data_IF_772794209312
#
_entry.id   IF_772794209312
#
_cell.length_a   1.000
_cell.length_b   1.000
_cell.length_c   1.000
_cell.angle_alpha   90.00
_cell.angle_beta   90.00
_cell.angle_gamma   90.00
#
_symmetry.space_group_name_H-M   'P 1'
#
loop_
_entity.id
_entity.type
_entity.pdbx_description
1 polymer ?
#
# COMPACT_ATOMS: atom_id res chain seq x y z
N UNK A 1 8.72 -40.77 -58.90
CA UNK A 1 8.75 -39.28 -58.48
C UNK A 1 8.32 -38.83 -57.77
N UNK A 2 7.27 -38.54 -58.11
CA UNK A 2 5.77 -37.70 -57.75
C UNK A 2 5.05 -38.39 -56.83
N UNK A 3 5.44 -39.74 -56.55
CA UNK A 3 4.62 -40.26 -55.16
C UNK A 3 5.48 -40.32 -53.51
N UNK A 4 7.00 -40.01 -54.28
CA UNK A 4 7.64 -40.40 -53.39
C UNK A 4 7.83 -38.49 -52.59
N UNK A 5 7.46 -37.69 -53.22
CA UNK A 5 7.86 -36.11 -53.15
C UNK A 5 6.27 -35.98 -52.23
N UNK A 6 5.06 -36.64 -52.62
CA UNK A 6 4.17 -36.31 -51.90
C UNK A 6 4.06 -37.38 -50.37
N UNK A 7 4.91 -38.35 -50.29
CA UNK A 7 5.29 -38.78 -49.17
C UNK A 7 5.75 -38.19 -48.39
N UNK A 8 7.17 -37.49 -48.90
CA UNK A 8 7.79 -36.47 -48.02
C UNK A 8 7.19 -35.47 -47.66
N UNK A 9 6.45 -34.56 -48.29
CA UNK A 9 5.70 -33.45 -48.17
C UNK A 9 4.43 -33.82 -47.06
N UNK A 10 4.31 -34.93 -46.83
CA UNK A 10 3.07 -35.40 -46.01
C UNK A 10 3.76 -35.82 -44.59
N UNK A 11 4.86 -35.61 -44.86
CA UNK A 11 6.14 -36.61 -43.45
C UNK A 11 6.53 -35.01 -42.87
N UNK A 12 6.59 -34.05 -43.66
CA UNK A 12 7.07 -32.43 -43.19
C UNK A 12 5.81 -31.95 -42.59
N UNK A 13 4.45 -31.85 -43.38
CA UNK A 13 3.36 -31.40 -42.83
C UNK A 13 3.09 -31.48 -42.04
N UNK A 14 3.10 -32.97 -41.20
CA UNK A 14 2.81 -33.88 -39.85
C UNK A 14 4.07 -33.66 -38.97
N UNK A 15 5.45 -33.46 -39.31
CA UNK A 15 6.48 -32.70 -38.40
C UNK A 15 6.02 -31.35 -37.60
N UNK A 16 5.96 -30.62 -38.90
CA UNK A 16 5.13 -28.85 -38.53
C UNK A 16 3.65 -29.02 -37.66
N UNK A 17 3.18 -29.98 -37.63
CA UNK A 17 1.83 -30.01 -36.87
C UNK A 17 1.74 -30.74 -35.72
N UNK A 18 2.82 -31.25 -35.49
CA UNK A 18 3.35 -32.01 -34.13
C UNK A 18 4.13 -30.84 -33.35
N UNK A 19 4.91 -29.74 -33.78
CA UNK A 19 5.37 -28.77 -33.83
C UNK A 19 4.98 -27.82 -33.36
N UNK A 20 3.72 -27.59 -34.01
CA UNK A 20 3.14 -26.09 -33.42
C UNK A 20 2.25 -27.04 -32.55
N UNK A 21 1.70 -28.28 -32.70
CA UNK A 21 1.26 -28.59 -31.13
C UNK A 21 1.85 -28.51 -30.34
N UNK A 22 2.67 -28.90 -29.93
CA UNK A 22 3.94 -29.06 -28.85
C UNK A 22 3.83 -27.70 -28.36
N UNK A 23 4.18 -26.46 -29.12
CA UNK A 23 4.04 -25.28 -28.70
C UNK A 23 3.03 -25.01 -28.62
N UNK A 24 1.70 -24.74 -28.68
CA UNK A 24 0.70 -24.72 -28.44
C UNK A 24 0.24 -25.40 -26.44
N UNK A 25 0.60 -26.60 -26.52
CA UNK A 25 0.49 -27.16 -25.16
C UNK A 25 1.67 -25.94 -24.27
N UNK A 26 2.65 -26.42 -24.65
CA UNK A 26 3.88 -25.35 -23.85
C UNK A 26 3.72 -24.06 -23.39
N UNK A 27 2.68 -23.33 -24.11
CA UNK A 27 1.89 -22.23 -24.04
C UNK A 27 0.64 -22.24 -23.43
N UNK A 28 0.03 -23.31 -23.28
CA UNK A 28 -0.82 -23.13 -22.36
C UNK A 28 -0.63 -24.04 -21.16
N UNK A 29 0.55 -24.86 -20.79
CA UNK A 29 1.17 -24.89 -19.64
C UNK A 29 1.53 -23.80 -18.58
N UNK A 30 2.30 -22.68 -19.91
CA UNK A 30 2.94 -21.51 -19.18
C UNK A 30 1.78 -20.66 -18.37
N UNK A 31 0.70 -20.97 -19.39
CA UNK A 31 -0.63 -19.86 -18.84
C UNK A 31 -1.10 -20.11 -18.07
N UNK A 32 -0.93 -21.51 -17.85
CA UNK A 32 -1.76 -22.62 -16.88
C UNK A 32 -0.98 -22.08 -15.32
N UNK A 33 0.50 -22.51 -15.23
CA UNK A 33 1.57 -22.02 -14.09
C UNK A 33 1.94 -20.78 -13.82
N UNK A 34 1.60 -19.81 -14.23
CA UNK A 34 2.58 -18.64 -14.55
C UNK A 34 1.29 -17.49 -14.05
N UNK A 35 1.21 -17.00 -13.09
CA UNK A 35 0.53 -15.95 -12.48
C UNK A 35 0.64 -14.27 -13.74
N UNK A 36 0.10 -15.18 -14.98
CA UNK A 36 -0.03 -14.06 -16.02
C UNK A 36 -1.64 -14.05 -16.52
N UNK A 37 -2.14 -12.64 -16.23
CA UNK A 37 -3.57 -12.07 -16.89
C UNK A 37 -3.71 -12.50 -18.35
N UNK A 38 -4.82 -13.98 -18.76
CA UNK A 38 -5.12 -14.02 -19.86
C UNK A 38 -6.72 -13.75 -20.32
N UNK A 39 -7.28 -13.79 -18.51
CA UNK A 39 -8.73 -13.81 -18.74
C UNK A 39 -9.32 -12.37 -18.90
N UNK A 40 -10.30 -11.87 -18.86
CA UNK A 40 -11.35 -10.64 -18.72
C UNK A 40 -10.78 -10.47 -17.41
N UNK A 41 -10.28 -9.34 -17.14
CA UNK A 41 -10.61 -8.72 -15.91
C UNK A 41 -11.97 -8.33 -15.19
N UNK A 42 -12.32 -7.97 -14.23
CA UNK A 42 -13.68 -7.57 -13.68
C UNK A 42 -12.98 -6.73 -12.99
N UNK A 43 -13.44 -5.53 -13.50
CA UNK A 43 -13.36 -4.01 -12.46
C UNK A 43 -14.06 -4.51 -11.01
N UNK A 44 -13.23 -3.52 -10.28
CA UNK A 44 -14.00 -3.98 -8.98
C UNK A 44 -14.72 -2.08 -9.23
N UNK A 45 -16.35 -2.71 -8.67
CA UNK A 45 -17.20 -1.55 -8.73
C UNK A 45 -17.56 -1.67 -6.96
N UNK A 46 -17.18 -0.13 -6.16
CA UNK A 46 -17.60 -0.06 -4.54
C UNK A 46 -18.83 0.07 -4.98
N UNK A 47 -19.52 -0.96 -3.49
CA UNK A 47 -20.54 -0.54 -3.40
C UNK A 47 -21.10 1.02 -2.47
N UNK A 48 -22.25 1.11 -2.65
CA UNK A 48 -22.56 2.24 -1.84
C UNK A 48 -22.96 1.89 -0.65
N UNK A 49 -22.06 2.50 0.51
CA UNK A 49 -22.21 1.98 1.87
C UNK A 49 -23.20 2.08 2.61
N UNK A 50 -23.84 1.54 3.29
CA UNK A 50 -24.95 1.89 3.71
C UNK A 50 -24.89 2.39 5.45
N UNK A 51 -25.82 3.29 5.79
CA UNK A 51 -25.67 4.17 7.07
C UNK A 51 -25.74 3.08 7.88
N UNK A 52 -24.56 3.81 9.08
CA UNK A 52 -24.14 3.39 9.70
C UNK A 52 -25.00 2.38 11.02
N UNK A 53 -26.18 3.21 11.00
CA UNK A 53 -27.56 3.04 12.30
C UNK A 53 -28.29 1.86 11.07
N UNK A 54 -28.22 1.52 9.78
CA UNK A 54 -28.76 0.30 9.19
C UNK A 54 -28.54 -1.03 9.94
N UNK A 55 -29.73 -1.71 9.98
CA UNK A 55 -30.31 -3.05 10.42
C UNK A 55 -29.68 -4.45 10.10
N UNK A 56 -28.94 -4.85 10.37
CA UNK A 56 -28.65 -6.10 9.54
C UNK A 56 -29.52 -7.13 10.31
N UNK A 57 -30.24 -8.30 9.35
CA UNK A 57 -30.55 -9.50 9.94
C UNK A 57 -29.82 -10.27 10.17
N UNK A 58 -29.85 -11.52 11.14
CA UNK A 58 -29.05 -12.53 11.74
C UNK A 58 -28.26 -13.11 10.59
N UNK A 59 -29.29 -13.07 9.51
CA UNK A 59 -29.10 -14.09 8.49
C UNK A 59 -28.23 -13.06 7.39
N UNK A 60 -28.25 -11.85 6.75
CA UNK A 60 -27.65 -10.95 6.08
C UNK A 60 -25.63 -11.07 6.67
N UNK A 61 -25.89 -11.01 8.47
CA UNK A 61 -24.84 -10.96 9.21
C UNK A 61 -23.62 -12.07 8.71
N UNK A 62 -24.81 -13.63 9.09
CA UNK A 62 -24.33 -14.65 8.85
C UNK A 62 -23.35 -14.85 7.53
N UNK A 63 -24.18 -14.32 6.62
CA UNK A 63 -23.95 -14.72 5.28
C UNK A 63 -22.39 -14.18 4.80
N UNK A 64 -22.17 -12.53 5.27
CA UNK A 64 -21.53 -12.14 4.85
C UNK A 64 -20.58 -12.05 5.74
N UNK A 65 -20.04 -12.16 7.09
CA UNK A 65 -19.18 -13.39 7.66
C UNK A 65 -18.92 -14.33 7.05
N UNK A 66 -19.08 -14.94 6.62
CA UNK A 66 -18.90 -16.63 5.91
C UNK A 66 -17.98 -16.00 5.18
N UNK A 67 -19.17 -15.07 3.84
CA UNK A 67 -17.89 -14.74 2.33
C UNK A 67 -16.94 -14.21 3.22
N UNK A 68 -16.96 -13.23 3.78
CA UNK A 68 -15.36 -12.71 3.93
C UNK A 68 -14.11 -13.09 4.58
N UNK A 69 -14.70 -14.55 5.64
CA UNK A 69 -14.03 -15.43 5.95
C UNK A 69 -12.98 -16.59 4.67
N UNK A 70 -14.15 -16.86 4.03
CA UNK A 70 -13.93 -17.56 2.98
C UNK A 70 -12.61 -16.55 2.11
N UNK A 71 -13.47 -15.83 1.57
CA UNK A 71 -12.22 -14.58 1.05
C UNK A 71 -11.05 -14.36 1.52
N UNK A 72 -10.68 -14.40 2.32
CA UNK A 72 -9.58 -14.01 3.51
C UNK A 72 -8.67 -15.43 3.40
N UNK A 73 -9.11 -16.25 3.85
CA UNK A 73 -8.66 -18.25 3.99
C UNK A 73 -8.47 -18.36 2.45
N UNK A 74 -8.80 -18.11 1.12
CA UNK A 74 -8.79 -18.41 -0.13
C UNK A 74 -7.79 -17.72 -0.57
N UNK A 75 -7.27 -16.33 0.28
CA UNK A 75 -6.82 -15.36 -0.98
C UNK A 75 -5.62 -14.72 0.09
N UNK A 76 -5.24 -14.31 1.22
CA UNK A 76 -4.77 -13.94 1.50
C UNK A 76 -3.12 -14.45 1.79
N UNK A 77 -1.89 -14.53 1.73
CA UNK A 77 -0.65 -15.48 1.89
C UNK A 77 -0.19 -16.04 3.04
N UNK A 78 -0.72 -15.16 4.03
CA UNK A 78 -0.66 -15.95 5.13
C UNK A 78 -1.13 -17.16 5.35
N UNK A 79 -1.64 -17.95 5.19
CA UNK A 79 -2.30 -19.31 4.72
C UNK A 79 -1.12 -20.20 4.07
N UNK A 80 -0.29 -19.76 3.38
CA UNK A 80 0.66 -20.25 3.02
C UNK A 80 1.76 -20.28 3.48
N UNK A 81 2.50 -19.36 4.02
CA UNK A 81 3.79 -18.45 4.48
C UNK A 81 3.75 -19.13 6.09
N UNK A 82 2.87 -18.19 6.78
CA UNK A 82 2.61 -18.75 8.22
C UNK A 82 3.30 -20.24 8.72
N UNK A 83 4.22 -20.67 9.76
CA UNK A 83 4.67 -21.60 10.37
C UNK A 83 3.45 -22.48 11.52
N UNK A 84 2.62 -21.48 11.92
CA UNK A 84 1.72 -21.52 12.62
C UNK A 84 0.65 -20.35 12.63
N UNK A 85 -0.56 -21.31 12.40
CA UNK A 85 -1.75 -20.45 12.30
C UNK A 85 -2.72 -20.31 13.89
N UNK A 86 -1.92 -20.41 15.01
CA UNK A 86 -3.09 -20.81 16.02
C UNK A 86 -3.60 -19.16 16.82
N UNK A 87 -2.65 -18.13 16.10
CA UNK A 87 -3.49 -16.78 16.14
C UNK A 87 -4.85 -16.68 15.54
N UNK A 88 -4.50 -17.01 14.52
CA UNK A 88 -5.71 -16.86 13.46
C UNK A 88 -7.04 -17.29 13.93
N UNK A 89 -6.89 -18.85 14.08
CA UNK A 89 -8.15 -19.51 15.13
C UNK A 89 -8.88 -18.95 15.79
N UNK A 90 -7.75 -18.01 16.94
CA UNK A 90 -8.83 -17.11 17.84
C UNK A 90 -9.10 -16.19 17.35
N UNK A 91 -8.36 -15.09 16.35
CA UNK A 91 -9.15 -14.17 15.88
C UNK A 91 -10.20 -14.16 15.60
N UNK A 92 -10.27 -15.28 14.18
CA UNK A 92 -11.61 -16.09 13.39
C UNK A 92 -12.88 -16.20 14.45
N UNK A 93 -12.31 -16.65 15.54
CA UNK A 93 -13.48 -17.18 17.01
C UNK A 93 -13.97 -16.35 17.26
N UNK A 94 -13.23 -14.68 17.64
CA UNK A 94 -13.37 -13.92 18.36
C UNK A 94 -14.28 -12.87 17.22
N UNK A 95 -13.95 -12.98 15.75
CA UNK A 95 -14.74 -12.53 15.15
C UNK A 95 -16.49 -13.14 14.53
N UNK A 96 -16.37 -14.56 14.81
CA UNK A 96 -17.98 -15.57 14.99
C UNK A 96 -18.63 -14.87 15.82
N UNK A 97 -17.82 -14.95 17.36
CA UNK A 97 -18.67 -14.48 18.41
C UNK A 97 -19.41 -13.09 18.47
N UNK A 98 -18.42 -11.97 17.80
CA UNK A 98 -18.68 -10.89 17.83
C UNK A 98 -19.63 -10.21 16.82
N UNK A 99 -19.96 -11.18 15.70
CA UNK A 99 -20.68 -11.11 14.52
C UNK A 99 -21.87 -12.08 14.92
N UNK A 100 -22.81 -12.64 15.95
CA UNK A 100 -23.44 -13.80 16.45
C UNK A 100 -24.64 -13.52 16.75
N UNK A 101 -25.51 -11.95 15.69
CA UNK A 101 -26.88 -11.90 15.91
C UNK A 101 -27.09 -11.10 14.56
N UNK A 102 -27.99 -10.08 15.19
CA UNK A 102 -28.52 -8.84 14.23
C UNK A 102 -27.82 -7.91 14.70
N UNK A 103 -27.22 -6.66 13.69
CA UNK A 103 -26.43 -5.67 14.32
C UNK A 103 -26.35 -4.76 13.47
N UNK A 104 -25.93 -3.57 13.77
CA UNK A 104 -26.13 -2.40 12.72
C UNK A 104 -25.15 -3.03 11.78
N UNK A 105 -25.03 -2.23 10.57
CA UNK A 105 -23.76 -2.52 9.35
C UNK A 105 -22.58 -1.46 9.97
N UNK A 106 -22.93 -0.49 10.69
CA UNK A 106 -21.45 0.55 11.42
C UNK A 106 -20.40 -0.48 12.47
N UNK A 107 -21.75 -1.87 12.97
CA UNK A 107 -20.56 -2.51 13.96
C UNK A 107 -20.25 -3.29 13.05
N UNK A 108 -20.81 -4.15 12.51
CA UNK A 108 -20.67 -5.28 11.76
C UNK A 108 -19.12 -4.72 10.73
N UNK A 109 -19.56 -3.25 10.27
CA UNK A 109 -18.07 -2.85 9.59
C UNK A 109 -16.54 -3.10 10.67
N UNK A 110 -16.88 -2.26 11.63
CA UNK A 110 -15.92 -2.23 12.90
C UNK A 110 -15.63 -3.53 13.03
N UNK A 111 -16.41 -4.74 13.58
CA UNK A 111 -16.13 -5.97 13.92
C UNK A 111 -15.22 -6.69 12.48
N UNK A 112 -15.67 -6.73 11.05
CA UNK A 112 -14.76 -6.90 10.01
C UNK A 112 -13.41 -5.96 9.93
N UNK A 113 -13.55 -4.68 10.63
CA UNK A 113 -12.47 -4.16 10.34
C UNK A 113 -11.32 -4.86 11.53
N UNK A 114 -11.30 -4.62 12.39
CA UNK A 114 -10.50 -5.52 13.45
C UNK A 114 -10.67 -7.32 12.95
N UNK A 115 -11.23 -7.81 12.50
CA UNK A 115 -10.83 -9.29 12.01
C UNK A 115 -9.67 -9.33 11.33
N UNK A 116 -9.74 -8.09 9.69
CA UNK A 116 -8.55 -8.23 8.94
C UNK A 116 -7.57 -7.14 9.69
N UNK A 117 -7.61 -6.34 10.99
CA UNK A 117 -6.28 -6.39 11.33
C UNK A 117 -5.02 -7.24 12.00
N UNK A 118 -5.86 -8.27 12.46
CA UNK A 118 -5.17 -9.49 13.08
C UNK A 118 -4.16 -9.86 11.92
N UNK A 119 -4.06 -9.44 10.75
CA UNK A 119 -2.87 -10.07 9.87
C UNK A 119 -1.95 -8.96 9.71
N UNK A 120 -1.68 -7.89 10.31
CA UNK A 120 -0.65 -6.44 10.62
C UNK A 120 -0.52 -6.31 8.85
N UNK A 121 -1.02 -6.29 8.02
CA UNK A 121 -0.95 -6.39 6.81
C UNK A 121 -1.87 -4.67 6.09
N UNK A 122 -1.08 -3.93 6.17
CA UNK A 122 -1.83 -2.40 5.46
C UNK A 122 -2.36 -2.36 3.85
N UNK A 123 -2.31 -3.89 3.60
CA UNK A 123 -2.85 -3.49 2.28
C UNK A 123 -4.14 -4.59 2.64
N UNK A 124 -4.59 -5.03 4.10
CA UNK A 124 -5.15 -6.06 3.84
C UNK A 124 -6.65 -5.23 5.06
N UNK A 125 -7.09 -5.00 4.69
CA UNK A 125 -8.46 -4.20 5.56
C UNK A 125 -9.92 -3.83 5.19
N UNK A 126 -10.60 -3.36 6.08
CA UNK A 126 -11.78 -2.47 5.45
C UNK A 126 -11.41 -0.91 5.03
N UNK A 127 -11.94 -0.87 3.57
CA UNK A 127 -11.86 0.55 2.88
C UNK A 127 -12.62 1.68 4.01
N UNK A 128 -12.24 1.91 5.06
CA UNK A 128 -13.06 2.76 5.97
C UNK A 128 -13.00 4.28 5.56
N UNK A 129 -14.09 4.87 5.50
CA UNK A 129 -14.31 6.19 4.77
C UNK A 129 -14.88 7.01 6.04
N UNK A 130 -13.91 8.03 6.03
CA UNK A 130 -14.06 9.47 7.22
C UNK A 130 -15.16 10.74 6.38
N UNK A 131 -16.06 10.36 6.58
CA UNK A 131 -17.09 11.77 5.63
C UNK A 131 -16.66 13.32 6.46
N UNK A 132 -16.49 13.33 7.81
CA UNK A 132 -15.85 14.70 8.31
C UNK A 132 -15.02 14.51 9.62
N UNK A 133 -14.27 15.28 9.72
CA UNK A 133 -12.91 15.60 10.74
C UNK A 133 -13.03 16.81 11.80
N UNK A 134 -12.41 16.48 12.95
CA UNK A 134 -13.10 17.69 13.72
C UNK A 134 -11.80 19.09 12.96
N UNK A 135 -12.09 20.16 12.83
CA UNK A 135 -10.98 20.81 12.36
C UNK A 135 -10.42 21.70 13.60
N UNK A 136 -9.64 20.20 13.93
CA UNK A 136 -8.41 20.41 14.96
C UNK A 136 -7.26 20.30 14.46
N UNK A 137 -6.22 21.43 14.32
CA UNK A 137 -5.07 21.31 13.69
C UNK A 137 -4.19 20.62 14.36
N UNK A 138 -3.41 19.66 13.76
CA UNK A 138 -2.69 18.88 14.83
C UNK A 138 -1.72 17.82 14.31
N UNK A 139 -0.46 17.87 15.19
CA UNK A 139 0.61 16.86 14.75
C UNK A 139 0.63 15.59 15.67
N UNK A 140 1.58 14.34 15.44
CA UNK A 140 1.52 13.02 16.13
C UNK A 140 3.05 13.24 15.86
N UNK A 141 3.71 13.55 16.92
CA UNK A 141 5.22 13.22 17.32
C UNK A 141 5.02 13.23 19.01
N UNK A 142 6.38 12.60 19.38
CA UNK A 142 6.79 11.99 21.21
C UNK A 142 6.01 11.24 21.33
N UNK A 143 5.00 10.46 20.02
CA UNK A 143 3.95 9.61 21.01
C UNK A 143 2.59 10.46 21.46
N UNK A 144 2.30 11.46 21.30
CA UNK A 144 1.38 12.39 21.30
C UNK A 144 0.90 13.29 20.34
N UNK A 145 -0.63 13.27 20.09
CA UNK A 145 -1.20 14.09 19.48
C UNK A 145 -0.97 15.32 19.98
N UNK A 146 -0.16 16.55 19.14
CA UNK A 146 0.14 17.86 19.35
C UNK A 146 -1.50 18.77 18.49
N UNK A 147 -1.65 20.10 19.60
CA UNK A 147 -2.44 20.75 18.48
C UNK A 147 -1.05 21.65 17.81
N UNK A 148 -1.28 22.19 16.73
CA UNK A 148 -0.28 23.86 16.08
C UNK A 148 -1.10 24.84 15.88
N UNK A 149 -0.23 25.72 15.91
CA UNK A 149 -0.51 27.33 15.15
C UNK A 149 -0.52 26.64 13.69
N UNK A 150 -0.81 28.28 12.83
CA UNK A 150 -0.45 28.38 11.58
C UNK A 150 0.70 28.07 10.74
N UNK A 151 1.29 28.24 11.47
CA UNK A 151 3.12 28.09 11.17
C UNK A 151 3.20 26.24 11.53
N UNK A 152 2.61 25.89 11.98
CA UNK A 152 2.65 24.49 12.21
C UNK A 152 3.50 24.20 13.22
N UNK A 153 3.96 24.96 14.59
CA UNK A 153 4.25 25.22 15.73
C UNK A 153 3.64 24.26 16.44
N UNK A 154 4.29 23.30 17.48
CA UNK A 154 3.57 22.35 18.56
C UNK A 154 3.13 23.10 19.82
N UNK A 155 1.43 23.94 20.24
CA UNK A 155 1.41 24.37 21.25
C UNK A 155 1.19 23.31 22.43
N UNK A 156 0.03 22.65 23.01
CA UNK A 156 -0.26 22.05 23.73
C UNK A 156 -0.76 20.59 23.48
N UNK A 157 -0.50 19.29 24.16
CA UNK A 157 -0.88 18.12 23.76
C UNK A 157 -2.18 17.95 24.26
N UNK A 158 -2.70 17.21 23.22
CA UNK A 158 -4.59 16.68 23.53
C UNK A 158 -4.22 15.94 24.53
N UNK A 159 -5.36 15.83 25.66
CA UNK A 159 -5.23 15.01 26.84
C UNK A 159 -6.74 14.36 26.48
N UNK A 160 -7.75 14.90 26.14
CA UNK A 160 -8.89 14.31 25.86
C UNK A 160 -9.63 14.97 24.78
N UNK A 161 -10.62 13.75 24.18
CA UNK A 161 -11.66 14.33 22.87
C UNK A 161 -12.72 13.60 23.49
N UNK A 162 -14.18 15.14 23.23
CA UNK A 162 -15.05 14.68 23.90
C UNK A 162 -15.44 13.63 24.90
N UNK A 163 -14.55 14.00 26.14
CA UNK A 163 -14.41 13.46 27.27
C UNK A 163 -13.34 11.88 27.25
N UNK A 164 -13.57 11.54 25.99
CA UNK A 164 -12.78 10.63 26.37
C UNK A 164 -11.01 10.50 25.75
N UNK A 165 -10.22 9.86 27.02
CA UNK A 165 -8.80 10.09 26.57
C UNK A 165 -8.79 9.71 25.30
N UNK A 166 -7.23 10.61 24.73
CA UNK A 166 -6.28 10.45 23.34
C UNK A 166 -5.90 8.83 23.44
N UNK A 167 -5.24 8.30 24.62
CA UNK A 167 -5.03 6.65 24.32
C UNK A 167 -5.95 5.79 23.96
N UNK A 168 -7.28 6.11 24.28
CA UNK A 168 -8.69 5.07 24.35
C UNK A 168 -9.14 5.29 22.66
N UNK A 169 -9.13 7.11 22.04
CA UNK A 169 -8.95 6.91 21.01
C UNK A 169 -8.19 6.20 20.56
N UNK A 170 -6.41 5.87 20.50
CA UNK A 170 -5.42 5.43 19.47
C UNK A 170 -5.47 4.02 20.02
N UNK A 171 -6.21 3.84 21.27
CA UNK A 171 -6.54 2.63 20.94
C UNK A 171 -7.49 1.97 20.28
N UNK A 172 -9.02 2.45 19.74
CA UNK A 172 -9.46 2.10 18.62
C UNK A 172 -9.09 2.46 17.52
N UNK A 173 -8.14 3.36 17.03
CA UNK A 173 -7.61 3.38 15.61
C UNK A 173 -6.53 1.91 15.78
N UNK A 174 -6.28 2.14 16.64
CA UNK A 174 -5.24 0.62 16.90
C UNK A 174 -5.80 -1.13 16.22
N UNK A 175 -6.88 -0.51 16.65
CA UNK A 175 -7.96 -2.07 16.51
C UNK A 175 -8.44 -2.13 14.73
N UNK A 176 -8.72 -1.47 14.40
CA UNK A 176 -9.41 -1.05 13.13
C UNK A 176 -8.51 -1.16 11.73
N UNK A 177 -7.20 -0.30 12.39
CA UNK A 177 -6.31 0.27 11.32
C UNK A 177 -4.97 -0.98 11.49
N UNK A 178 -4.55 -1.56 10.24
CA UNK A 178 -3.26 -2.35 10.25
C UNK A 178 -2.47 -1.69 10.10
N UNK A 179 -1.25 -2.25 10.94
CA UNK A 179 0.23 -1.05 11.32
C UNK A 179 1.50 -2.79 10.68
N UNK A 180 1.86 -2.35 9.88
CA UNK A 180 2.78 -3.03 9.82
C UNK A 180 4.24 -3.11 10.79
N UNK A 181 4.66 -1.46 10.94
CA UNK A 181 5.10 -1.53 11.84
C UNK A 181 4.87 -0.01 12.90
N UNK A 182 6.15 0.45 13.50
CA UNK A 182 5.48 1.65 14.33
C UNK A 182 5.45 2.75 13.95
N UNK A 183 5.84 3.07 12.87
CA UNK A 183 5.59 4.16 11.70
C UNK A 183 4.21 4.05 11.34
N UNK A 184 3.54 2.76 10.97
CA UNK A 184 2.57 2.71 10.37
C UNK A 184 1.34 3.45 11.31
N UNK A 185 1.74 2.87 12.61
CA UNK A 185 0.52 3.14 13.75
C UNK A 185 0.51 4.59 13.83
N UNK A 186 1.93 5.13 14.19
CA UNK A 186 1.88 6.82 14.05
C UNK A 186 0.96 7.46 12.95
N UNK A 187 1.70 6.85 11.57
CA UNK A 187 0.50 7.40 10.29
C UNK A 187 -0.46 7.45 10.77
N UNK A 188 -1.25 6.29 11.28
CA UNK A 188 -2.46 5.46 11.50
C UNK A 188 -3.67 6.92 12.72
N UNK A 189 -2.53 7.00 13.84
CA UNK A 189 -3.09 7.94 14.55
C UNK A 189 -2.69 9.27 14.43
N UNK A 190 -2.18 9.64 13.36
CA UNK A 190 -2.08 11.22 13.03
C UNK A 190 -3.34 11.52 11.91
N UNK A 191 -3.45 10.49 10.99
CA UNK A 191 -4.67 10.75 10.16
C UNK A 191 -6.07 10.10 10.60
N UNK A 192 -6.43 9.39 11.50
CA UNK A 192 -7.63 9.33 11.67
C UNK A 192 -8.30 9.96 13.35
N UNK A 193 -7.34 10.81 13.87
CA UNK A 193 -7.87 11.05 15.65
C UNK A 193 -8.95 11.82 15.52
N UNK A 194 -8.77 12.51 14.24
CA UNK A 194 -10.03 13.80 14.40
C UNK A 194 -11.22 13.27 13.81
N UNK A 195 -11.04 12.03 13.15
CA UNK A 195 -12.14 11.77 12.55
C UNK A 195 -13.68 11.42 13.13
N UNK A 196 -14.81 11.67 13.06
CA UNK A 196 -15.98 11.38 13.17
C UNK A 196 -16.41 9.81 14.07
N UNK A 197 -16.26 9.43 13.05
CA UNK A 197 -16.31 7.44 12.76
C UNK A 197 -15.84 6.74 14.61
N UNK A 198 -14.46 7.12 13.89
CA UNK A 198 -13.15 7.37 14.74
C UNK A 198 -13.95 7.83 16.10
N UNK A 199 -14.07 8.91 16.66
CA UNK A 199 -14.24 9.25 18.03
C UNK A 199 -15.77 8.53 18.20
N UNK A 200 -16.63 8.55 17.17
CA UNK A 200 -18.09 8.18 17.79
C UNK A 200 -17.57 6.40 18.38
N UNK A 201 -16.70 5.43 17.51
CA UNK A 201 -16.04 4.80 18.21
C UNK A 201 -15.59 4.51 19.25
N UNK A 202 -14.57 5.06 19.81
CA UNK A 202 -14.12 5.64 21.11
C UNK A 202 -15.32 6.02 22.08
N UNK A 203 -16.41 6.53 21.71
CA UNK A 203 -17.22 6.64 22.38
C UNK A 203 -17.38 8.47 22.83
N UNK A 204 -16.64 9.00 22.29
CA UNK A 204 -16.33 10.55 22.55
C UNK A 204 -18.01 11.24 22.68
N UNK A 205 -18.04 11.82 23.31
CA UNK A 205 -19.08 13.08 23.66
C UNK A 205 -19.39 13.69 22.22
N UNK A 206 -20.45 13.72 21.43
CA UNK A 206 -20.39 14.75 20.03
C UNK A 206 -21.69 15.70 20.36
N UNK A 207 -21.89 16.92 20.60
CA UNK A 207 -23.35 17.24 21.00
C UNK A 207 -23.01 18.54 19.47
N UNK A 208 -24.33 18.87 18.86
CA UNK A 208 -24.70 19.43 17.49
C UNK A 208 -23.36 19.70 16.54
N UNK A 209 -22.91 18.58 15.95
CA UNK A 209 -21.34 18.57 15.21
C UNK A 209 -20.39 19.57 16.18
N UNK A 210 -20.30 19.63 17.35
CA UNK A 210 -19.44 19.86 18.23
C UNK A 210 -18.69 19.28 19.10
N UNK A 211 -16.99 19.10 19.62
CA UNK A 211 -16.33 18.10 20.59
C UNK A 211 -16.14 19.05 21.22
N UNK A 212 -15.92 19.19 22.32
CA UNK A 212 -14.91 19.68 23.43
C UNK A 212 -13.27 18.95 23.35
N UNK A 213 -12.53 19.95 23.30
CA UNK A 213 -10.93 19.15 23.26
C UNK A 213 -10.15 19.40 24.48
N UNK A 214 -10.05 18.90 25.32
CA UNK A 214 -8.68 19.04 26.57
C UNK A 214 -7.29 19.36 26.16
N UNK A 215 -6.49 19.83 26.87
CA UNK A 215 -5.21 20.07 26.38
C UNK A 215 -4.45 19.70 27.81
N UNK A 216 -3.00 19.54 27.75
CA UNK A 216 -2.07 19.33 28.86
C UNK A 216 -2.36 20.54 29.85
N UNK A 217 -2.54 21.49 29.58
CA UNK A 217 -2.47 23.03 30.58
C UNK A 217 -3.55 22.97 31.22
N UNK A 218 -4.89 22.39 30.46
CA UNK A 218 -6.10 21.99 31.55
C UNK A 218 -7.21 22.95 30.94
N UNK A 219 -6.71 24.04 29.14
CA UNK A 219 -7.45 24.53 28.92
C UNK A 219 -8.76 23.61 28.07
N UNK A 220 -9.43 24.35 27.72
CA UNK A 220 -10.99 23.51 26.52
C UNK A 220 -11.28 24.08 25.83
N UNK A 221 -11.56 23.66 24.64
CA UNK A 221 -12.06 24.59 23.55
C UNK A 221 -12.52 23.60 22.53
N UNK A 222 -13.74 24.22 21.93
CA UNK A 222 -15.03 23.47 21.07
C UNK A 222 -14.35 23.50 19.52
N UNK A 223 -14.23 22.23 19.49
CA UNK A 223 -13.83 22.16 17.65
C UNK A 223 -15.32 21.79 16.66
N UNK A 224 -15.53 21.65 15.81
CA UNK A 224 -16.86 21.46 14.86
C UNK A 224 -15.94 20.96 13.76
N UNK A 225 -16.73 19.16 13.47
CA UNK A 225 -16.82 18.76 12.49
C UNK A 225 -16.86 19.18 10.62
N UNK A 226 -16.05 18.83 10.05
CA UNK A 226 -16.19 19.46 8.72
C UNK A 226 -15.99 18.27 7.83
N UNK A 227 -16.27 18.60 6.90
CA UNK A 227 -15.71 17.93 5.49
C UNK A 227 -14.65 17.97 5.32
N UNK A 228 -14.03 16.85 4.46
CA UNK A 228 -11.73 16.93 4.31
C UNK A 228 -12.55 18.21 3.11
N UNK A 229 -11.42 19.20 3.19
CA UNK A 229 -10.84 19.91 2.28
C UNK A 229 -10.89 18.89 1.05
N UNK A 230 -11.23 18.54 0.50
CA UNK A 230 -10.69 18.17 -1.19
C UNK A 230 -9.15 18.00 -1.08
N UNK A 231 -8.06 17.81 -0.11
CA UNK A 231 -6.76 18.04 -0.56
C UNK A 231 -6.44 15.95 -0.99
N UNK A 232 -7.68 15.70 -1.22
CA UNK A 232 -7.78 14.37 -2.34
C UNK A 232 -6.92 14.70 -3.58
N UNK A 233 -5.83 14.30 -3.90
CA UNK A 233 -5.44 13.73 -4.98
C UNK A 233 -6.36 13.26 -5.80
N UNK A 234 -7.31 13.74 -6.20
CA UNK A 234 -8.13 13.57 -7.29
C UNK A 234 -8.13 14.17 -8.31
N UNK A 235 -7.83 13.56 -9.40
CA UNK A 235 -7.76 13.91 -10.90
C UNK A 235 -8.92 15.32 -10.88
N UNK A 236 -8.66 16.03 -10.63
CA UNK A 236 -9.21 17.74 -10.90
C UNK A 236 -8.96 17.86 -12.29
N UNK A 237 -9.43 17.92 -13.26
CA UNK A 237 -9.51 18.37 -14.51
C UNK A 237 -9.26 19.75 -14.31
N UNK A 238 -7.27 20.02 -14.02
CA UNK A 238 -6.59 21.13 -14.03
C UNK A 238 -5.83 21.52 -12.99
N UNK A 239 -5.54 20.39 -12.17
CA UNK A 239 -4.34 20.63 -11.43
C UNK A 239 -3.22 19.52 -12.08
N UNK A 240 -2.18 20.59 -12.52
CA UNK A 240 -0.91 20.10 -13.12
C UNK A 240 -0.40 18.77 -12.83
N UNK A 241 0.74 18.40 -13.05
CA UNK A 241 1.38 17.07 -13.21
C UNK A 241 1.47 16.41 -12.12
N UNK A 242 1.03 15.64 -11.86
CA UNK A 242 0.86 15.10 -10.50
C UNK A 242 2.59 14.55 -10.10
N UNK A 243 3.56 13.78 -11.22
CA UNK A 243 5.05 13.50 -10.90
C UNK A 243 5.31 15.05 -11.39
N UNK A 244 7.01 15.88 -11.07
CA UNK A 244 7.57 16.59 -11.81
C UNK A 244 9.10 16.35 -11.16
N UNK A 245 9.76 16.96 -12.23
CA UNK A 245 10.93 17.38 -11.95
C UNK A 245 11.52 18.81 -12.40
N UNK A 246 12.90 18.99 -11.43
CA UNK A 246 13.19 20.48 -12.01
C UNK A 246 14.75 20.36 -11.79
N UNK A 247 15.03 21.21 -12.03
CA UNK A 247 16.58 21.49 -11.80
C UNK A 247 16.59 22.44 -10.68
N UNK A 248 17.22 21.91 -9.48
CA UNK A 248 18.07 22.63 -8.35
C UNK A 248 19.31 22.88 -7.95
N UNK A 249 19.97 24.27 -9.12
CA UNK A 249 21.46 24.12 -9.50
C UNK A 249 21.83 23.15 -10.17
N UNK A 250 22.84 22.01 -9.79
CA UNK A 250 23.58 21.14 -10.21
C UNK A 250 23.00 19.24 -9.85
N UNK A 251 21.39 20.08 -9.19
CA UNK A 251 20.97 18.87 -8.74
C UNK A 251 19.44 18.34 -10.05
N UNK A 252 19.25 17.43 -10.41
CA UNK A 252 18.22 16.56 -11.15
C UNK A 252 17.21 16.27 -9.97
N UNK A 253 15.96 16.96 -8.99
CA UNK A 253 15.10 16.87 -8.49
C UNK A 253 13.91 15.96 -9.10
N UNK A 254 13.33 15.03 -8.95
CA UNK A 254 11.58 14.29 -8.98
C UNK A 254 11.26 14.58 -8.11
N UNK A 255 10.27 15.44 -8.34
CA UNK A 255 8.89 15.03 -7.18
C UNK A 255 8.01 13.85 -7.13
N UNK A 256 8.36 12.78 -6.66
CA UNK A 256 8.03 11.27 -6.90
C UNK A 256 6.77 11.10 -6.01
N UNK A 257 5.27 11.93 -6.54
CA UNK A 257 4.25 11.89 -5.58
C UNK A 257 3.30 10.70 -6.00
N UNK A 258 3.19 9.76 -6.80
CA UNK A 258 2.33 8.31 -7.29
C UNK A 258 3.06 7.97 -8.33
N UNK A 259 3.60 6.59 -7.82
CA UNK A 259 3.97 5.33 -8.60
C UNK A 259 3.01 4.78 -9.67
N UNK A 260 2.97 5.97 -10.67
CA UNK A 260 2.09 5.57 -12.05
C UNK A 260 3.13 5.42 -12.86
N UNK A 261 2.89 3.92 -13.93
CA UNK A 261 3.76 3.68 -15.06
C UNK A 261 2.96 4.31 -16.18
N UNK A 262 2.79 5.46 -16.64
CA UNK A 262 2.02 6.61 -17.00
C UNK A 262 2.88 7.23 -18.42
N UNK A 263 1.90 7.90 -19.22
CA UNK A 263 3.24 8.83 -20.22
C UNK A 263 3.87 10.07 -19.40
N UNK A 264 3.50 10.40 -18.67
CA UNK A 264 4.34 11.78 -17.45
C UNK A 264 5.55 10.71 -17.07
N UNK A 265 5.48 9.50 -16.23
CA UNK A 265 6.81 9.13 -15.94
C UNK A 265 7.38 8.45 -17.04
N UNK A 266 7.08 7.90 -18.37
CA UNK A 266 7.64 7.94 -19.30
C UNK A 266 8.86 8.83 -19.82
N UNK A 267 8.06 10.62 -19.72
CA UNK A 267 8.59 11.56 -19.81
C UNK A 267 9.52 11.76 -19.12
N UNK A 268 9.25 12.16 -17.54
CA UNK A 268 10.45 12.27 -16.60
C UNK A 268 11.79 11.05 -16.93
N UNK A 269 11.20 9.72 -16.78
CA UNK A 269 12.33 9.32 -17.00
C UNK A 269 13.16 9.21 -18.12
N UNK A 270 12.69 9.96 -19.46
CA UNK A 270 13.23 10.46 -21.01
C UNK A 270 14.66 11.32 -20.81
N UNK A 271 13.61 12.26 -20.00
CA UNK A 271 14.60 13.36 -19.61
C UNK A 271 15.46 13.49 -18.29
N UNK A 272 15.42 12.40 -17.34
CA UNK A 272 16.11 11.65 -16.18
C UNK A 272 17.62 11.00 -17.28
N UNK A 273 17.30 10.42 -18.17
CA UNK A 273 18.22 9.22 -19.13
C UNK A 273 19.06 10.50 -20.31
N UNK A 274 18.24 11.14 -20.68
CA UNK A 274 18.55 12.53 -21.46
C UNK A 274 20.27 13.18 -20.70
N UNK A 275 19.56 13.94 -19.38
CA UNK A 275 19.99 14.51 -18.73
C UNK A 275 21.50 13.99 -17.88
N UNK A 276 21.30 12.08 -17.55
CA UNK A 276 22.59 11.37 -17.57
C UNK A 276 23.51 10.89 -18.27
N UNK A 277 23.09 11.07 -19.35
CA UNK A 277 23.75 10.47 -20.62
C UNK A 277 24.29 11.71 -20.93
N UNK A 278 24.50 13.19 -20.39
CA UNK A 278 24.99 14.91 -20.57
C UNK A 278 25.94 15.11 -19.43
N UNK A 279 25.81 14.10 -18.47
CA UNK A 279 27.06 14.02 -17.35
C UNK A 279 26.27 14.70 -15.95
N UNK A 280 24.99 14.64 -16.36
CA UNK A 280 24.46 15.00 -14.82
C UNK A 280 24.69 13.64 -14.00
N UNK A 281 25.28 14.05 -12.81
CA UNK A 281 25.69 13.20 -11.40
C UNK A 281 25.09 13.24 -10.22
N UNK A 282 23.91 14.09 -9.78
CA UNK A 282 23.50 14.91 -8.86
C UNK A 282 21.90 14.49 -8.83
N UNK A 283 21.27 13.29 -8.17
CA UNK A 283 20.15 13.17 -8.87
C UNK A 283 19.20 13.09 -7.00
N UNK A 284 17.94 13.77 -6.85
CA UNK A 284 17.09 13.45 -5.78
C UNK A 284 15.60 13.35 -6.44
N UNK A 285 15.25 11.62 -5.78
CA UNK A 285 14.02 11.46 -6.06
C UNK A 285 13.21 11.28 -4.09
N UNK A 286 12.15 12.61 -4.56
CA UNK A 286 11.39 12.43 -3.27
C UNK A 286 10.39 11.69 -3.41
N UNK A 287 10.19 10.68 -2.47
CA UNK A 287 9.56 9.66 -2.40
C UNK A 287 8.21 10.37 -0.98
N UNK A 288 8.51 11.10 -0.51
CA UNK A 288 7.81 11.97 0.61
C UNK A 288 6.04 12.07 0.50
N UNK A 289 5.40 11.11 1.01
CA UNK A 289 3.54 11.61 1.27
C UNK A 289 3.58 10.59 -0.13
N UNK A 290 4.05 9.65 -0.96
CA UNK A 290 3.77 8.46 -1.73
C UNK A 290 3.03 7.38 -0.87
N UNK A 291 2.09 6.95 -1.75
CA UNK A 291 1.30 5.70 -1.38
C UNK A 291 1.46 4.55 -2.08
N UNK A 292 2.41 4.94 -2.93
CA UNK A 292 2.40 3.75 -3.64
C UNK A 292 2.08 3.47 -5.18
N UNK A 293 2.03 2.53 -5.82
CA UNK A 293 1.14 2.30 -6.95
C UNK A 293 1.62 1.40 -7.78
N UNK A 294 2.18 1.35 -8.84
CA UNK A 294 3.24 0.58 -9.33
C UNK A 294 4.68 0.57 -9.34
N UNK A 295 5.41 -0.62 -9.26
CA UNK A 295 6.62 -0.60 -9.38
C UNK A 295 7.72 -0.53 -10.44
N UNK A 296 6.98 -0.63 -10.95
CA UNK A 296 7.57 -0.55 -13.01
C UNK A 296 8.02 1.03 -12.97
N UNK A 297 7.16 2.15 -12.64
CA UNK A 297 7.80 3.28 -12.46
C UNK A 297 9.23 3.63 -11.96
N UNK A 298 9.36 2.73 -10.51
CA UNK A 298 10.61 2.73 -9.41
C UNK A 298 11.43 2.36 -10.66
N UNK A 299 11.24 1.27 -11.05
CA UNK A 299 12.52 0.52 -12.34
C UNK A 299 12.70 0.98 -13.21
N UNK A 300 11.90 2.03 -13.95
CA UNK A 300 11.95 2.87 -14.90
C UNK A 300 13.01 4.29 -14.96
N UNK A 301 12.79 4.52 -13.28
CA UNK A 301 13.53 5.79 -12.99
C UNK A 301 15.23 5.09 -12.79
N UNK A 302 15.19 3.76 -12.11
CA UNK A 302 16.85 3.72 -12.03
C UNK A 302 17.15 2.84 -13.21
N UNK A 303 16.56 2.36 -14.45
CA UNK A 303 17.40 2.19 -15.28
C UNK A 303 17.30 3.25 -16.15
N UNK A 304 16.55 4.85 -16.28
CA UNK A 304 17.19 6.08 -16.71
C UNK A 304 18.51 6.43 -16.08
N UNK A 305 19.00 6.01 -15.05
CA UNK A 305 20.17 6.31 -14.26
C UNK A 305 21.01 5.53 -15.05
N UNK A 306 20.84 4.39 -15.83
CA UNK A 306 21.75 3.45 -15.60
C UNK A 306 21.72 2.28 -14.89
N UNK A 307 20.92 2.41 -13.97
CA UNK A 307 20.63 1.47 -12.64
C UNK A 307 19.71 0.27 -13.12
N UNK A 308 20.09 -1.16 -12.23
CA UNK A 308 18.97 -1.64 -12.09
C UNK A 308 18.49 -2.23 -10.84
N UNK A 309 17.21 -2.36 -11.05
CA UNK A 309 16.48 -2.28 -9.53
C UNK A 309 16.67 -4.17 -9.34
N UNK A 310 17.46 -4.32 -7.92
CA UNK A 310 17.15 -5.79 -7.27
C UNK A 310 16.09 -6.22 -7.48
N UNK A 311 16.03 -7.81 -7.37
CA UNK A 311 14.76 -8.88 -7.67
C UNK A 311 14.17 -8.96 -6.68
N UNK A 312 12.88 -8.91 -6.04
CA UNK A 312 12.09 -9.32 -4.84
C UNK A 312 11.65 -10.80 -5.29
N UNK A 313 12.30 -11.78 -4.14
CA UNK A 313 11.04 -12.87 -4.29
C UNK A 313 10.06 -12.63 -4.17
N UNK A 314 9.11 -13.17 -4.79
CA UNK A 314 7.40 -12.77 -4.71
C UNK A 314 6.59 -14.16 -5.00
N UNK A 315 5.75 -14.58 -4.18
CA UNK A 315 4.90 -15.38 -3.53
C UNK A 315 3.76 -15.03 -4.42
N UNK A 316 3.17 -15.61 -4.92
CA UNK A 316 1.63 -15.51 -5.66
C UNK A 316 0.56 -16.18 -5.13
N UNK A 317 -0.36 -15.77 -4.40
CA UNK A 317 -1.70 -16.94 -3.92
C UNK A 317 -2.42 -16.96 -4.85
N UNK A 318 -2.85 -17.64 -5.94
CA UNK A 318 -4.09 -17.94 -6.46
C UNK A 318 -5.71 -18.18 -5.95
N UNK A 319 -7.02 -17.46 -6.35
CA UNK A 319 -7.72 -17.50 -5.71
C UNK A 319 -8.91 -17.48 -6.66
N UNK A 320 -10.22 -17.50 -7.06
CA UNK A 320 -11.42 -17.11 -7.10
C UNK A 320 -11.05 -15.58 -7.63
N UNK A 321 -10.87 -14.46 -6.30
CA UNK A 321 -11.09 -12.91 -6.64
C UNK A 321 -9.63 -13.12 -7.27
N UNK A 322 -8.35 -13.19 -6.97
CA UNK A 322 -7.25 -12.95 -7.65
C UNK A 322 -7.60 -13.34 -8.99
N UNK A 323 -8.36 -14.42 -9.70
CA UNK A 323 -8.71 -14.65 -11.13
C UNK A 323 -9.38 -13.50 -11.40
N UNK A 324 -10.51 -12.95 -11.03
CA UNK A 324 -11.18 -12.15 -11.17
C UNK A 324 -10.37 -10.54 -11.22
N UNK A 325 -9.90 -10.13 -10.42
CA UNK A 325 -8.73 -9.08 -10.59
C UNK A 325 -7.73 -9.14 -11.49
N UNK A 326 -7.46 -10.34 -11.85
CA UNK A 326 -5.62 -10.24 -12.16
C UNK A 326 -6.02 -10.94 -13.84
N UNK A 327 -7.00 -11.64 -13.69
CA UNK A 327 -7.45 -12.35 -14.93
C UNK A 327 -6.47 -13.74 -15.03
N UNK A 328 -5.76 -14.26 -14.11
CA UNK A 328 -5.38 -15.66 -13.98
C UNK A 328 -5.91 -16.66 -14.07
N UNK A 329 -5.09 -17.43 -14.88
CA UNK A 329 -6.22 -18.37 -15.12
C UNK A 329 -6.82 -19.91 -14.11
N UNK A 330 -5.72 -19.65 -13.24
CA UNK A 330 -5.76 -20.32 -12.00
C UNK A 330 -6.96 -19.77 -10.69
N UNK A 331 -7.29 -20.51 -10.05
CA UNK A 331 -8.31 -20.15 -8.67
C UNK A 331 -7.44 -20.68 -7.94
N UNK A 332 -6.74 -21.46 -7.69
CA UNK A 332 -6.21 -22.01 -6.75
C UNK A 332 -4.91 -22.38 -6.36
N UNK A 333 -3.77 -22.66 -5.23
CA UNK A 333 -2.50 -22.98 -5.18
C UNK A 333 -1.31 -21.59 -5.26
N UNK A 334 -0.59 -21.77 -5.64
CA UNK A 334 0.29 -20.66 -5.43
C UNK A 334 1.12 -21.17 -6.50
N UNK A 335 2.46 -19.61 -6.69
CA UNK A 335 3.57 -19.73 -7.96
C UNK A 335 4.55 -18.54 -6.92
N UNK A 336 5.54 -19.56 -6.71
CA UNK A 336 6.87 -18.33 -6.38
C UNK A 336 7.80 -18.27 -7.63
N UNK A 337 7.97 -16.76 -7.54
CA UNK A 337 9.35 -16.07 -8.12
C UNK A 337 10.54 -16.15 -7.01
N UNK A 338 11.92 -16.46 -7.79
CA UNK A 338 12.76 -16.38 -6.84
C UNK A 338 13.80 -15.18 -7.79
N UNK A 339 13.67 -14.11 -6.62
CA UNK A 339 14.98 -13.38 -7.42
C UNK A 339 16.23 -13.52 -8.50
N UNK A 340 16.93 -12.83 -8.52
CA UNK A 340 18.01 -13.31 -9.15
C UNK A 340 19.05 -12.28 -8.00
N UNK A 341 20.45 -14.00 -7.67
CA UNK A 341 21.48 -13.65 -7.22
C UNK A 341 22.84 -13.07 -7.95
N UNK A 342 22.64 -12.55 -9.17
CA UNK A 342 23.35 -11.66 -10.16
C UNK A 342 23.61 -10.61 -9.37
N UNK A 343 24.88 -10.01 -9.34
CA UNK A 343 25.78 -8.85 -9.15
C UNK A 343 24.61 -7.67 -10.01
N UNK A 344 24.04 -6.72 -9.26
CA UNK A 344 22.95 -5.43 -9.43
C UNK A 344 23.91 -4.81 -10.61
N UNK A 345 23.48 -4.44 -11.25
CA UNK A 345 24.28 -3.54 -12.30
C UNK A 345 23.80 -1.84 -11.39
N UNK A 346 25.25 -1.21 -11.12
CA UNK A 346 24.82 0.18 -10.56
C UNK A 346 26.01 1.04 -11.41
N UNK A 347 25.68 2.19 -11.58
CA UNK A 347 26.20 3.53 -12.05
C UNK A 347 26.86 4.37 -10.98
N UNK A 348 27.88 3.73 -10.67
CA UNK A 348 29.14 4.79 -10.14
C UNK A 348 28.82 6.51 -9.94
N UNK A 349 29.01 7.07 -11.26
CA UNK A 349 29.16 8.19 -11.76
C UNK A 349 27.81 8.90 -11.04
N UNK A 350 26.51 8.61 -10.84
CA UNK A 350 25.09 9.31 -10.19
C UNK A 350 25.30 9.08 -8.51
N UNK A 351 25.06 10.23 -8.25
CA UNK A 351 25.28 10.02 -6.60
C UNK A 351 23.44 10.80 -6.62
N UNK A 352 23.11 9.38 -5.69
CA UNK A 352 21.43 9.55 -5.87
C UNK A 352 21.10 9.30 -4.76
N UNK A 353 20.39 10.28 -3.84
CA UNK A 353 19.64 10.53 -2.48
C UNK A 353 18.00 10.37 -2.82
N UNK A 354 17.21 9.43 -2.17
CA UNK A 354 15.99 9.16 -2.02
C UNK A 354 15.35 9.73 -0.93
N UNK A 355 14.15 10.82 -0.55
CA UNK A 355 13.87 10.99 0.26
C UNK A 355 12.83 10.46 0.70
N UNK A 356 12.25 9.93 2.24
CA UNK A 356 10.88 9.51 2.57
C UNK A 356 10.75 9.85 3.77
N UNK A 357 9.50 9.40 4.31
CA UNK A 357 8.44 9.70 5.34
C UNK A 357 7.40 8.57 5.90
N UNK A 358 7.38 8.89 6.56
CA UNK A 358 6.17 7.81 7.30
C UNK A 358 4.90 7.51 6.67
N UNK A 359 4.34 8.42 5.43
CA UNK A 359 3.85 8.84 4.71
C UNK A 359 4.03 7.47 3.41
N UNK A 360 5.42 7.38 2.92
CA UNK A 360 6.34 6.19 1.58
C UNK A 360 5.18 5.06 2.04
N UNK A 361 4.59 4.13 1.20
CA UNK A 361 4.08 2.84 1.25
C UNK A 361 4.28 2.47 -0.17
N UNK A 362 3.84 1.06 0.23
CA UNK A 362 4.20 -0.15 -1.31
C UNK A 362 4.98 0.43 -2.61
N UNK A 363 4.40 0.31 -3.45
CA UNK A 363 5.84 0.43 -4.70
C UNK A 363 6.76 1.61 -4.02
N UNK A 364 6.30 2.80 -3.14
CA UNK A 364 7.51 3.90 -2.84
C UNK A 364 8.25 3.73 -2.10
N UNK A 365 8.22 2.65 -1.27
CA UNK A 365 9.08 1.93 -0.19
C UNK A 365 9.63 1.04 -0.83
N UNK A 366 8.95 0.06 -2.02
CA UNK A 366 10.12 -0.84 -2.60
C UNK A 366 11.39 0.17 -3.63
N UNK A 367 10.76 1.45 -4.04
CA UNK A 367 11.87 2.29 -3.85
C UNK A 367 12.54 2.75 -3.25
N UNK A 368 12.74 2.61 -2.05
CA UNK A 368 13.44 2.93 -0.80
C UNK A 368 14.50 1.59 -0.54
N UNK A 369 13.75 0.42 -0.67
CA UNK A 369 14.43 -0.96 -1.24
C UNK A 369 15.16 -1.01 -1.88
N UNK A 370 14.79 -0.70 -2.55
CA UNK A 370 16.01 -0.95 -4.18
C UNK A 370 17.05 -0.20 -4.16
N UNK A 371 16.94 0.85 -4.13
CA UNK A 371 18.46 1.85 -3.37
C UNK A 371 19.30 1.48 -2.82
N UNK A 372 18.66 1.04 -1.40
CA UNK A 372 19.32 0.61 0.11
C UNK A 372 19.79 -1.20 -0.71
N UNK A 373 19.26 -2.21 -1.36
CA UNK A 373 19.70 -3.33 -1.32
C UNK A 373 20.47 -3.49 -2.56
N UNK A 374 20.19 -2.11 -3.86
CA UNK A 374 21.24 -2.54 -4.47
C UNK A 374 22.24 -1.55 -4.66
N UNK A 375 22.82 -1.36 -3.45
CA UNK A 375 23.72 -0.24 -2.94
C UNK A 375 23.90 1.28 -4.39
N UNK A 376 22.48 1.70 -4.55
CA UNK A 376 22.51 2.76 -5.93
C UNK A 376 22.89 4.57 -5.28
N UNK A 377 22.15 4.39 -3.37
CA UNK A 377 22.85 5.64 -3.19
C UNK A 377 22.26 5.52 -1.64
N UNK A 378 21.42 6.48 -0.85
CA UNK A 378 21.20 7.02 0.21
C UNK A 378 19.89 7.25 0.17
N UNK A 379 19.07 6.81 1.41
CA UNK A 379 17.51 7.16 2.22
C UNK A 379 17.81 7.94 3.22
N UNK A 380 17.35 9.24 3.06
CA UNK A 380 17.08 10.26 4.21
C UNK A 380 16.01 10.71 4.44
N UNK A 381 15.32 10.96 5.40
CA UNK A 381 14.56 11.22 6.14
C UNK A 381 13.68 10.04 7.64
N UNK A 382 12.44 10.32 7.07
CA UNK A 382 11.79 9.23 8.51
C UNK A 382 11.76 7.85 7.79
N UNK A 383 11.35 6.25 8.68
CA UNK A 383 11.29 5.19 8.02
C UNK A 383 9.91 5.10 7.55
N UNK A 384 9.52 4.51 6.31
CA UNK A 384 8.61 4.38 6.13
C UNK A 384 7.56 3.51 6.41
N UNK A 385 6.04 3.31 6.45
CA UNK A 385 4.93 2.65 7.19
C UNK A 385 5.02 1.26 6.55
N UNK A 386 5.27 1.07 5.07
CA UNK A 386 5.43 -0.07 4.65
C UNK A 386 6.71 -1.01 5.32
N UNK A 387 6.45 -2.36 5.36
CA UNK A 387 8.05 -3.42 5.85
C UNK A 387 8.50 -3.59 4.71
N UNK A 388 9.73 -3.56 4.55
CA UNK A 388 10.47 -3.76 3.14
C UNK A 388 10.49 -5.17 2.36
N UNK A 389 10.06 -6.10 3.57
CA UNK A 389 9.03 -7.53 3.26
C UNK A 389 8.09 -7.15 3.86
N UNK A 390 7.11 -7.21 2.84
CA UNK A 390 5.71 -7.50 2.89
C UNK A 390 4.97 -8.08 1.84
N UNK A 391 3.41 -8.32 2.70
CA UNK A 391 2.25 -8.77 1.76
C UNK A 391 1.88 -7.36 0.62
N UNK A 392 0.74 -7.61 -0.78
CA UNK A 392 0.23 -6.93 -0.69
C UNK A 392 -0.31 -7.13 -2.61
N UNK A 393 -0.17 -6.09 -3.64
CA UNK A 393 -1.19 -6.53 -5.03
C UNK A 393 -2.31 -6.71 -4.64
N UNK A 394 -3.00 -5.09 -4.10
CA UNK A 394 -4.43 -5.37 -3.52
C UNK A 394 -5.20 -5.89 -4.65
N UNK A 395 -6.18 -6.69 -4.34
CA UNK A 395 -7.34 -6.94 -4.26
C UNK A 395 -8.58 -6.19 -3.88
N UNK A 396 -9.43 -6.01 -4.39
CA UNK A 396 -10.92 -5.23 -3.78
C UNK A 396 -12.04 -6.74 -3.83
N UNK A 397 -12.82 -6.61 -2.97
CA UNK A 397 -13.89 -6.68 -2.77
C UNK A 397 -15.04 -6.02 -1.78
N UNK A 398 -16.59 -6.33 -2.02
CA UNK A 398 -17.63 -6.03 -1.31
C UNK A 398 -17.96 -7.45 -0.35
N UNK A 399 -18.93 -7.01 0.24
CA UNK A 399 -19.72 -8.30 1.21
C UNK A 399 -21.27 -7.38 0.18
N UNK A 400 -21.82 -8.68 0.13
CA UNK A 400 -23.01 -8.42 -0.78
C UNK A 400 -24.61 -7.84 0.36
N UNK A 401 -24.43 -7.98 1.72
CA UNK A 401 -25.39 -7.46 2.42
C UNK A 401 -24.99 -6.08 3.12
N UNK A 402 -23.91 -6.16 3.88
CA UNK A 402 -23.37 -5.44 4.62
C UNK A 402 -22.87 -4.27 4.13
N UNK A 403 -22.67 -4.20 2.78
CA UNK A 403 -21.90 -3.57 1.65
C UNK A 403 -20.45 -2.70 2.12
N UNK A 404 -19.77 -3.82 3.20
CA UNK A 404 -18.48 -3.16 3.16
C UNK A 404 -17.68 -3.52 2.27
N UNK A 405 -16.93 -2.51 1.75
CA UNK A 405 -16.13 -2.76 1.27
C UNK A 405 -14.48 -2.92 1.51
N UNK A 406 -13.58 -3.81 0.96
CA UNK A 406 -12.56 -4.15 2.00
C UNK A 406 -11.78 -4.72 0.78
N UNK A 407 -10.19 -4.42 0.95
CA UNK A 407 -9.26 -4.78 0.31
C UNK A 407 -8.16 -6.07 0.77
N UNK A 408 -7.60 -6.91 0.45
CA UNK A 408 -7.15 -7.88 0.60
C UNK A 408 -5.40 -8.20 -0.18
N UNK A 409 -4.45 -8.43 0.31
CA UNK A 409 -3.50 -8.85 -0.59
C UNK A 409 -3.22 -10.46 -0.79
N UNK A 410 -2.88 -10.42 -2.11
CA UNK A 410 -2.78 -11.77 -2.86
C UNK A 410 -1.15 -12.16 -3.31
N UNK A 411 -0.15 -11.21 -2.94
CA UNK A 411 1.08 -11.34 -3.00
C UNK A 411 1.67 -11.48 -1.76
N UNK A 412 3.31 -12.37 -1.51
CA UNK A 412 4.08 -11.59 -0.70
C UNK A 412 5.39 -11.38 -1.19
N UNK A 413 5.87 -10.35 -0.92
CA UNK A 413 7.28 -9.59 -1.33
C UNK A 413 8.35 -9.77 -0.21
N UNK A 414 9.02 -10.90 -0.35
CA UNK A 414 10.67 -10.55 0.32
C UNK A 414 11.76 -9.65 -0.76
N UNK A 415 12.06 -9.19 0.39
CA UNK A 415 13.19 -7.96 -0.19
C UNK A 415 14.47 -8.59 -0.78
N UNK A 416 14.87 -8.34 -1.55
CA UNK A 416 16.67 -8.26 -2.00
C UNK A 416 17.76 -9.29 -0.90
N UNK A 417 18.08 -8.08 0.09
CA UNK A 417 18.53 -8.47 1.19
C UNK A 417 17.67 -9.11 2.06
N UNK A 418 17.61 -10.79 1.87
CA UNK A 418 16.97 -11.80 2.85
C UNK A 418 16.95 -11.80 4.01
N UNK A 419 18.52 -11.79 4.18
CA UNK A 419 19.23 -12.09 5.07
C UNK A 419 18.61 -10.91 6.12
N UNK A 420 18.21 -9.71 5.74
CA UNK A 420 17.92 -8.73 6.45
C UNK A 420 16.46 -8.90 6.88
N UNK A 421 15.78 -9.58 8.08
CA UNK A 421 14.58 -9.27 8.60
C UNK A 421 14.36 -8.01 9.12
N UNK A 422 14.48 -6.60 9.16
CA UNK A 422 14.32 -5.51 9.73
C UNK A 422 12.41 -5.10 9.06
N UNK A 423 12.16 -4.82 9.84
CA UNK A 423 10.24 -4.49 9.73
C UNK A 423 10.42 -3.19 9.45
N UNK A 424 11.64 -2.52 9.21
CA UNK A 424 11.32 -1.15 9.71
C UNK A 424 12.72 -0.73 8.59
N UNK A 425 12.76 -0.09 7.54
CA UNK A 425 13.83 0.87 6.91
C UNK A 425 14.13 2.03 7.00
N UNK A 426 15.19 1.88 8.11
CA UNK A 426 15.43 3.14 8.52
C UNK A 426 16.50 3.66 7.36
N UNK A 427 16.44 5.02 7.72
CA UNK A 427 17.02 5.68 6.33
C UNK A 427 18.71 6.18 6.83
N UNK A 428 19.69 6.19 5.80
CA UNK A 428 21.01 6.34 5.95
C UNK A 428 21.14 7.52 7.17
N UNK A 429 20.17 8.62 6.69
CA UNK A 429 20.83 9.84 7.28
C UNK A 429 18.33 10.24 7.89
N UNK A 430 18.78 9.76 9.44
CA UNK A 430 17.61 10.38 9.78
C UNK A 430 17.50 11.77 10.02
N UNK A 431 16.29 12.50 9.37
CA UNK A 431 16.15 13.63 9.62
C UNK A 431 14.55 14.14 9.98
N UNK A 432 13.74 15.47 10.84
CA UNK A 432 12.62 15.20 10.27
C UNK A 432 12.43 15.82 8.58
N UNK A 433 11.05 15.05 8.39
CA UNK A 433 10.83 14.85 7.04
C UNK A 433 10.93 16.67 6.21
N UNK A 434 10.59 17.42 6.64
CA UNK A 434 10.80 18.74 6.35
C UNK A 434 12.46 19.40 5.96
N UNK A 435 13.22 18.87 7.04
CA UNK A 435 14.79 18.74 7.23
C UNK A 435 15.05 18.29 5.73
N UNK A 436 14.59 16.80 5.06
CA UNK A 436 15.31 15.93 4.67
C UNK A 436 15.74 16.25 2.94
N UNK A 437 15.11 17.57 2.81
CA UNK A 437 16.03 17.85 1.19
C UNK A 437 17.03 18.84 1.68
N UNK A 438 17.10 19.53 2.32
CA UNK A 438 18.15 20.64 2.93
C UNK A 438 19.16 19.34 3.34
N UNK A 439 18.88 18.51 3.73
CA UNK A 439 19.73 17.44 4.55
C UNK A 439 20.72 16.23 2.70
N UNK A 440 20.04 16.00 1.97
CA UNK A 440 20.15 15.89 0.54
C UNK A 440 20.92 16.23 0.31
N UNK A 441 21.02 18.00 -0.27
CA UNK A 441 21.75 18.90 -0.45
C UNK A 441 23.01 19.24 -0.18
N UNK A 442 22.80 19.05 1.20
CA UNK A 442 24.23 19.03 1.81
C UNK A 442 25.30 17.68 1.69
N UNK A 443 24.40 16.58 1.77
CA UNK A 443 25.36 15.04 1.22
C UNK A 443 25.57 15.36 -0.19
N UNK A 444 25.35 15.43 -0.97
CA UNK A 444 25.30 16.05 -2.79
C UNK A 444 26.44 16.76 -3.02
N UNK A 445 26.80 17.59 -1.78
CA UNK A 445 28.07 19.27 -2.28
C UNK A 445 29.14 18.54 -1.48
N UNK A 446 29.11 17.72 -0.84
CA UNK A 446 30.54 16.38 -0.23
C UNK A 446 31.23 16.20 -1.23
#
# INVERSE_FOLDING_TARGET
MENKDKKRQKKWLLIAAAGILLLITAAAVCVYMLPIGVLPVKDYSRMEALPADHLLTAEEVWADREQCIRIVEETHPYFITAEEQSGYAAAREHYVAATNGPMTAGDFQSATAEFLCFFGDGHTGVRWVEEEYLNLPQVYADGKTWNVDENGVRLHSVETIGGVSVNEVYAAIDRIFPAENEMARQRNRQQRITGRNILTLAGAAIQDDTVTVTFSDGVEAEYTFRQPVSNAVTSQEGSGPINRWYMDGDVFVIDFNQCNDDDEMKAIAADLKNAVDHGQTKVIIDVRGNPGGSSNACTRLLNAMGMAAPQYDVLVRFSPLAQQGRGYFRQSGEFCFTGSDAAVKRNESVRLAVLCDRVTFSSATMMCVYVRDGGHGVLIGEPSSNMPSAFGDILYFSLENSHVNACISHKQFIRPDEANTERMLVPDIQTDPQDAYEAAMDWLAQ
#
